data_IF_605826095299
#
_entry.id   IF_605826095299
#
_cell.length_a   1.000
_cell.length_b   1.000
_cell.length_c   1.000
_cell.angle_alpha   90.00
_cell.angle_beta   90.00
_cell.angle_gamma   90.00
#
_symmetry.space_group_name_H-M   'P 1'
#
loop_
_entity.id
_entity.type
_entity.pdbx_description
1 polymer ?
#
# COMPACT_ATOMS: atom_id res chain seq x y z
N UNK A 1 -8.22 -7.20 -5.36
CA UNK A 1 -8.66 -8.22 -3.88
C UNK A 1 -8.00 -7.74 -2.36
N UNK A 2 -6.32 -7.21 -2.66
CA UNK A 2 -6.05 -6.27 -1.63
C UNK A 2 -6.24 -5.27 -1.43
N UNK A 3 -6.88 -3.99 -2.05
CA UNK A 3 -7.26 -3.26 -1.94
C UNK A 3 -8.38 -3.26 -1.44
N UNK A 4 -9.79 -3.97 -1.70
CA UNK A 4 -10.57 -4.23 -0.49
C UNK A 4 -10.24 -4.85 0.32
N UNK A 5 -9.48 -5.29 0.70
CA UNK A 5 -8.89 -6.54 1.79
C UNK A 5 -8.08 -5.30 2.93
N UNK A 6 -7.27 -4.24 2.07
CA UNK A 6 -6.90 -3.04 3.26
C UNK A 6 -7.69 -1.99 3.47
N UNK A 7 -9.34 -1.67 2.81
CA UNK A 7 -9.63 -0.80 3.18
C UNK A 7 -10.56 -1.30 4.42
N UNK A 8 -11.42 -2.00 4.09
CA UNK A 8 -11.93 -3.35 5.23
C UNK A 8 -11.27 -3.14 6.70
N UNK A 9 -10.05 -3.90 6.12
CA UNK A 9 -9.32 -3.83 7.58
C UNK A 9 -9.13 -2.58 8.49
N UNK A 10 -8.79 -1.66 7.10
CA UNK A 10 -8.38 0.08 7.95
C UNK A 10 -10.18 0.60 8.69
N UNK A 11 -10.84 0.07 8.13
CA UNK A 11 -12.25 0.24 8.77
C UNK A 11 -12.95 -0.41 9.96
N UNK A 12 -12.11 -2.16 10.18
CA UNK A 12 -12.12 -2.78 11.02
C UNK A 12 -11.65 -2.33 12.43
N UNK A 13 -10.16 -1.99 11.99
CA UNK A 13 -9.22 -1.26 13.05
C UNK A 13 -9.71 -0.13 13.88
N UNK A 14 -10.22 0.89 12.68
CA UNK A 14 -10.70 1.81 13.60
C UNK A 14 -11.40 1.54 14.40
N UNK A 15 -12.55 1.12 14.30
CA UNK A 15 -13.97 1.00 15.01
C UNK A 15 -13.64 -0.28 16.13
N UNK A 16 -12.82 -1.11 15.84
CA UNK A 16 -12.09 -1.40 16.97
C UNK A 16 -11.69 -0.93 17.79
N UNK A 17 -10.47 -0.04 17.41
CA UNK A 17 -10.16 0.62 18.28
C UNK A 17 -10.99 1.61 19.00
N UNK A 18 -12.01 2.03 18.56
CA UNK A 18 -12.82 3.38 18.90
C UNK A 18 -13.45 2.81 19.90
N UNK A 19 -14.17 1.60 19.68
CA UNK A 19 -15.18 0.74 20.59
C UNK A 19 -14.65 -0.04 22.05
N UNK A 20 -13.49 -0.73 21.07
CA UNK A 20 -12.38 -1.37 22.25
C UNK A 20 -12.05 -0.61 23.14
N UNK A 21 -11.31 0.30 22.96
CA UNK A 21 -10.72 1.52 24.24
C UNK A 21 -11.58 1.85 24.95
N UNK A 22 -12.94 2.89 24.68
CA UNK A 22 -14.79 2.92 24.86
C UNK A 22 -14.35 1.50 26.44
N UNK A 23 -14.47 0.69 25.82
CA UNK A 23 -14.91 -0.46 26.64
C UNK A 23 -13.88 -0.46 27.81
N UNK A 24 -13.09 -0.84 27.07
CA UNK A 24 -11.94 -1.32 28.24
C UNK A 24 -11.50 0.06 29.48
N UNK A 25 -11.27 1.11 28.94
CA UNK A 25 -11.77 2.26 29.31
C UNK A 25 -12.71 2.71 30.57
N UNK A 26 -14.00 2.15 30.24
CA UNK A 26 -14.81 1.84 31.54
C UNK A 26 -15.10 0.92 32.46
N UNK A 27 -14.31 -0.60 32.53
CA UNK A 27 -13.82 -1.65 32.64
C UNK A 27 -12.39 -1.13 33.79
N UNK A 28 -11.48 -0.65 33.28
CA UNK A 28 -10.51 -0.02 34.18
C UNK A 28 -11.04 0.76 35.03
N UNK A 29 -11.79 1.49 34.79
CA UNK A 29 -12.84 2.74 36.00
C UNK A 29 -13.48 1.92 37.18
N UNK A 30 -14.34 0.83 36.82
CA UNK A 30 -14.84 0.06 37.57
C UNK A 30 -14.25 -0.66 38.34
N UNK A 31 -13.00 -1.23 37.65
CA UNK A 31 -12.01 -2.16 38.58
C UNK A 31 -11.32 -1.25 39.70
N UNK A 32 -11.22 0.44 39.11
CA UNK A 32 -10.39 0.58 39.97
C UNK A 32 -11.47 1.27 41.52
N UNK A 33 -12.29 1.80 40.66
CA UNK A 33 -13.40 1.90 41.70
C UNK A 33 -13.81 0.91 42.95
N UNK A 34 -13.61 -0.46 42.67
CA UNK A 34 -13.67 -1.02 43.50
C UNK A 34 -12.50 -1.58 44.45
N UNK A 35 -11.26 -1.56 43.81
CA UNK A 35 -9.83 -1.59 44.12
C UNK A 35 -9.66 -0.39 45.28
N UNK A 36 -10.30 0.87 44.86
CA UNK A 36 -10.10 1.96 45.81
C UNK A 36 -11.11 2.15 47.17
N UNK A 37 -12.23 1.48 47.02
CA UNK A 37 -13.35 1.19 48.12
C UNK A 37 -12.60 0.06 48.99
N UNK A 38 -11.75 -0.59 49.27
CA UNK A 38 -11.07 -1.41 49.46
C UNK A 38 -11.92 -2.86 49.79
N UNK A 39 -12.56 -2.91 48.47
CA UNK A 39 -13.06 -4.60 48.43
C UNK A 39 -12.37 -5.67 48.36
N UNK A 40 -13.02 -6.92 48.70
CA UNK A 40 -12.33 -7.80 50.03
C UNK A 40 -10.99 -8.77 48.41
N UNK A 41 -11.97 -8.65 47.43
CA UNK A 41 -11.22 -9.33 46.68
C UNK A 41 -10.54 -8.33 45.25
N UNK A 42 -10.19 -7.12 46.20
CA UNK A 42 -9.03 -6.43 45.11
C UNK A 42 -8.07 -6.70 44.64
N UNK A 43 -6.97 -7.90 45.28
CA UNK A 43 -6.17 -8.38 44.67
C UNK A 43 -6.72 -9.25 43.73
N UNK A 44 -7.48 -9.99 43.47
CA UNK A 44 -8.14 -10.44 42.27
C UNK A 44 -8.28 -9.94 40.93
N UNK A 45 -9.25 -8.36 41.34
CA UNK A 45 -9.74 -7.62 40.26
C UNK A 45 -8.51 -6.88 39.96
N UNK A 46 -7.41 -6.72 40.87
CA UNK A 46 -6.33 -5.83 39.99
C UNK A 46 -5.77 -7.01 39.06
N UNK A 47 -5.74 -8.36 38.99
CA UNK A 47 -4.70 -9.34 38.17
C UNK A 47 -5.87 -9.39 36.88
N UNK A 48 -7.43 -9.43 37.27
CA UNK A 48 -7.96 -9.01 36.03
C UNK A 48 -7.84 -7.70 35.35
N UNK A 49 -7.91 -6.61 35.65
CA UNK A 49 -7.33 -5.49 35.40
C UNK A 49 -6.07 -5.58 34.28
N UNK A 50 -5.11 -5.94 34.79
CA UNK A 50 -4.20 -6.13 34.50
C UNK A 50 -3.87 -7.01 33.07
N UNK A 51 -4.75 -8.58 32.87
CA UNK A 51 -4.50 -9.19 32.00
C UNK A 51 -5.54 -8.46 30.83
N UNK A 52 -6.58 -7.92 31.28
CA UNK A 52 -7.11 -7.33 30.16
C UNK A 52 -6.79 -6.00 29.47
N UNK A 53 -5.59 -5.33 30.20
CA UNK A 53 -4.75 -4.37 29.85
C UNK A 53 -3.64 -5.15 29.01
N UNK A 54 -3.26 -6.13 29.17
CA UNK A 54 -2.23 -6.86 28.23
C UNK A 54 -2.86 -7.39 27.26
N UNK A 55 -3.83 -7.94 27.15
CA UNK A 55 -4.11 -8.53 25.93
C UNK A 55 -5.38 -7.40 25.20
N UNK A 56 -5.50 -6.06 25.90
CA UNK A 56 -6.14 -5.45 24.80
C UNK A 56 -4.74 -4.55 24.03
N UNK A 57 -3.25 -4.44 24.65
CA UNK A 57 -2.05 -4.02 23.92
C UNK A 57 -1.68 -5.16 22.96
N UNK A 58 -1.93 -6.25 23.53
CA UNK A 58 -1.58 -7.31 22.19
C UNK A 58 -2.66 -7.21 21.07
N UNK A 59 -3.38 -7.11 21.19
CA UNK A 59 -4.49 -6.79 20.76
C UNK A 59 -4.15 -5.72 19.23
N UNK A 60 -4.10 -4.86 19.93
CA UNK A 60 -3.52 -3.33 19.41
C UNK A 60 -2.13 -3.85 18.08
N UNK A 61 -1.40 -4.18 18.85
CA UNK A 61 0.06 -4.29 18.33
C UNK A 61 -0.16 -5.61 16.94
N UNK A 62 -1.03 -6.59 17.32
CA UNK A 62 -1.52 -7.32 16.24
C UNK A 62 -2.34 -6.20 14.93
N UNK A 63 -3.15 -5.72 15.06
CA UNK A 63 -3.87 -4.96 14.50
C UNK A 63 -2.66 -3.81 13.39
N UNK A 64 -1.48 -3.11 14.26
CA UNK A 64 -0.65 -2.58 13.51
C UNK A 64 0.46 -3.29 12.55
N UNK A 65 0.68 -4.51 12.77
CA UNK A 65 1.78 -5.65 12.43
C UNK A 65 0.23 -5.88 10.99
N UNK A 66 -0.43 -6.22 11.25
CA UNK A 66 -1.88 -6.83 9.61
C UNK A 66 -1.58 -5.83 9.21
N UNK A 67 -1.78 -4.13 9.77
CA UNK A 67 -1.86 -2.94 8.95
C UNK A 67 -1.12 -2.78 8.07
N UNK A 68 0.34 -3.09 8.55
CA UNK A 68 1.68 -3.29 7.88
C UNK A 68 2.44 -4.07 6.85
N UNK A 69 1.79 -4.98 7.14
CA UNK A 69 1.67 -6.79 5.78
C UNK A 69 0.73 -5.86 4.98
N UNK A 70 -0.93 -5.78 5.13
CA UNK A 70 -1.59 -5.48 4.19
C UNK A 70 -1.35 -4.25 3.34
N UNK A 71 0.04 -3.26 3.76
CA UNK A 71 -0.19 -2.04 2.85
C UNK A 71 1.32 -2.51 2.04
N UNK A 72 2.03 -3.20 2.56
CA UNK A 72 3.15 -3.88 1.72
C UNK A 72 2.80 -4.83 0.93
N UNK A 73 1.69 -5.56 1.11
CA UNK A 73 0.84 -6.28 -0.13
C UNK A 73 0.38 -5.61 -1.15
N UNK A 74 -0.80 -4.40 -0.56
CA UNK A 74 -0.77 -3.30 -1.83
C UNK A 74 -0.14 -2.80 -2.52
N UNK A 75 1.07 -2.74 -2.06
CA UNK A 75 2.17 -1.88 -2.48
C UNK A 75 3.02 -2.44 -3.37
N UNK A 76 3.14 -3.97 -2.99
CA UNK A 76 3.55 -5.06 -4.48
C UNK A 76 2.84 -5.23 -5.49
N UNK A 77 1.42 -5.42 -4.81
CA UNK A 77 0.13 -6.01 -5.70
C UNK A 77 0.35 -4.41 -7.14
N UNK A 78 -0.01 -3.48 -6.45
CA UNK A 78 0.54 -1.96 -7.51
C UNK A 78 1.23 -2.32 -8.42
N UNK A 79 2.89 -2.26 -7.69
CA UNK A 79 3.92 -2.23 -8.32
C UNK A 79 3.65 -3.37 -9.81
N UNK A 80 3.25 -4.45 -9.47
CA UNK A 80 3.12 -5.92 -10.59
C UNK A 80 2.15 -4.74 -11.66
N UNK A 81 1.05 -4.61 -11.06
CA UNK A 81 -0.03 -3.91 -12.17
C UNK A 81 0.42 -2.83 -12.67
N UNK A 82 1.37 -1.97 -12.59
CA UNK A 82 1.78 -0.62 -12.80
C UNK A 82 2.99 -0.81 -13.93
N UNK A 83 3.72 -2.14 -13.49
CA UNK A 83 4.65 -2.61 -14.59
C UNK A 83 4.00 -3.28 -15.83
N UNK A 84 3.17 -3.70 -15.65
CA UNK A 84 2.29 -4.47 -16.83
C UNK A 84 1.62 -3.47 -17.89
N UNK A 85 0.87 -2.58 -16.76
CA UNK A 85 0.37 -1.17 -17.58
C UNK A 85 1.29 -0.60 -18.44
N UNK A 86 2.47 -0.32 -17.78
CA UNK A 86 3.14 0.42 -18.79
C UNK A 86 4.39 -0.03 -20.01
N UNK A 87 4.55 -1.60 -19.41
CA UNK A 87 5.45 -2.28 -20.38
C UNK A 87 3.99 -2.44 -21.88
N UNK A 88 2.81 -2.56 -21.30
CA UNK A 88 1.82 -2.61 -22.36
C UNK A 88 1.75 -1.42 -23.34
N UNK A 89 1.56 0.09 -22.76
CA UNK A 89 1.35 0.95 -23.08
C UNK A 89 2.68 1.02 -23.84
N UNK A 90 4.08 0.84 -23.42
CA UNK A 90 5.42 1.23 -24.07
C UNK A 90 5.32 -0.01 -25.68
N UNK A 91 5.07 -0.78 -25.29
CA UNK A 91 4.47 -1.68 -26.63
C UNK A 91 4.06 -1.46 -27.77
N UNK A 92 2.32 -0.81 -27.04
CA UNK A 92 1.55 0.04 -27.89
C UNK A 92 2.39 0.99 -28.43
N UNK A 93 3.00 1.98 -28.08
CA UNK A 93 3.38 3.01 -28.80
C UNK A 93 4.65 2.92 -29.85
N UNK A 94 5.34 1.69 -29.30
CA UNK A 94 6.48 1.22 -30.05
C UNK A 94 5.72 0.96 -31.49
N UNK A 95 4.69 -0.33 -31.25
CA UNK A 95 3.82 -0.31 -32.39
C UNK A 95 3.51 0.35 -33.28
N UNK A 96 2.82 1.64 -32.85
CA UNK A 96 2.44 2.70 -33.45
C UNK A 96 3.27 3.89 -34.07
N UNK A 97 4.53 3.26 -34.04
CA UNK A 97 5.83 4.55 -34.78
C UNK A 97 5.80 4.04 -36.07
N UNK A 98 5.52 5.36 -37.02
CA UNK A 98 5.55 4.81 -38.44
C UNK A 98 7.20 5.04 -39.04
N UNK A 99 7.03 4.06 -39.74
CA UNK A 99 8.14 3.30 -41.19
C UNK A 99 8.56 4.68 -42.09
N UNK A 100 7.47 5.11 -42.75
CA UNK A 100 7.25 5.90 -43.68
C UNK A 100 7.73 7.71 -43.49
N UNK A 101 8.98 7.85 -44.73
CA UNK A 101 10.07 8.66 -44.45
C UNK A 101 9.08 10.30 -45.14
N UNK A 102 7.92 10.10 -45.81
CA UNK A 102 7.07 10.83 -47.10
C UNK A 102 7.90 11.03 -47.96
N UNK A 103 7.02 11.62 -49.00
CA UNK A 103 7.20 11.04 -50.51
C UNK A 103 7.59 12.69 -51.41
N UNK A 104 6.94 13.50 -50.41
CA UNK A 104 7.02 15.41 -50.47
C UNK A 104 7.46 16.24 -49.50
N UNK A 105 7.50 17.32 -49.73
CA UNK A 105 7.56 18.32 -48.76
C UNK A 105 6.54 18.17 -47.66
N UNK A 106 5.15 18.61 -47.86
CA UNK A 106 3.73 18.60 -46.91
C UNK A 106 3.57 17.04 -46.40
N UNK A 107 4.22 16.11 -47.02
CA UNK A 107 4.01 14.49 -46.47
C UNK A 107 4.91 14.56 -45.43
N UNK A 108 6.53 14.90 -45.60
CA UNK A 108 7.28 15.51 -44.67
C UNK A 108 6.70 16.20 -43.59
N UNK A 109 6.40 17.60 -43.47
CA UNK A 109 6.04 18.28 -42.40
C UNK A 109 4.81 17.64 -41.87
N UNK A 110 3.63 16.83 -42.01
CA UNK A 110 2.58 16.30 -41.60
C UNK A 110 3.23 15.13 -40.48
N UNK A 111 4.25 14.38 -41.56
CA UNK A 111 4.92 13.40 -40.27
C UNK A 111 5.52 13.68 -39.44
N UNK A 112 6.44 15.53 -39.42
CA UNK A 112 7.07 16.12 -38.34
C UNK A 112 6.15 16.65 -37.40
N UNK A 113 4.76 16.89 -37.30
CA UNK A 113 4.04 17.28 -36.58
C UNK A 113 3.44 15.93 -35.93
N UNK A 114 3.09 14.79 -36.40
CA UNK A 114 2.73 13.36 -35.71
C UNK A 114 4.02 13.45 -35.23
N UNK A 115 5.30 13.67 -35.64
CA UNK A 115 6.15 13.05 -34.70
C UNK A 115 6.44 13.63 -33.41
N UNK A 116 6.54 15.02 -33.80
CA UNK A 116 6.53 16.28 -32.01
C UNK A 116 5.52 15.52 -31.04
N UNK A 117 4.51 15.26 -31.79
CA UNK A 117 3.01 14.89 -30.66
C UNK A 117 3.59 13.67 -30.09
N UNK A 118 4.31 12.39 -30.73
CA UNK A 118 4.55 11.28 -30.25
C UNK A 118 6.15 11.14 -29.08
N UNK A 119 6.75 12.35 -30.01
CA UNK A 119 7.75 12.76 -28.37
C UNK A 119 6.91 13.24 -27.38
N UNK A 120 6.11 14.35 -27.24
CA UNK A 120 5.12 14.69 -26.18
C UNK A 120 4.61 13.66 -25.26
N UNK A 121 3.95 12.78 -26.12
CA UNK A 121 3.65 11.91 -25.47
C UNK A 121 4.50 10.51 -24.65
N UNK A 122 5.32 10.63 -25.53
CA UNK A 122 6.64 9.07 -24.94
C UNK A 122 7.20 10.17 -23.42
N UNK A 123 7.54 11.45 -23.54
CA UNK A 123 7.83 12.21 -22.31
C UNK A 123 6.78 11.78 -20.46
N UNK A 124 5.51 11.81 -21.02
CA UNK A 124 4.45 11.65 -19.74
C UNK A 124 4.71 9.80 -19.24
N UNK A 125 5.19 8.99 -20.72
CA UNK A 125 5.36 7.60 -20.43
C UNK A 125 6.76 7.33 -19.50
N UNK A 126 7.52 8.37 -19.68
CA UNK A 126 9.08 7.81 -19.29
C UNK A 126 8.95 8.78 -18.17
N UNK A 127 8.22 9.59 -17.30
CA UNK A 127 7.94 9.90 -15.80
C UNK A 127 7.62 8.84 -15.49
N UNK A 128 5.95 8.12 -15.75
CA UNK A 128 5.81 6.50 -15.38
C UNK A 128 6.95 5.79 -14.94
N UNK A 129 7.88 5.57 -16.16
CA UNK A 129 8.80 4.51 -16.02
C UNK A 129 9.59 4.67 -14.99
N UNK A 130 10.42 5.90 -15.28
CA UNK A 130 11.14 6.97 -14.00
C UNK A 130 10.23 6.66 -12.08
N UNK A 131 8.97 6.85 -12.22
CA UNK A 131 8.50 6.45 -10.94
C UNK A 131 8.15 4.77 -10.64
N UNK A 132 8.22 4.07 -11.60
CA UNK A 132 7.79 2.84 -11.85
C UNK A 132 9.46 2.18 -10.90
N UNK A 133 10.64 2.58 -11.90
CA UNK A 133 11.47 1.97 -10.66
C UNK A 133 12.28 2.73 -9.41
N UNK A 134 11.80 3.81 -9.03
CA UNK A 134 11.48 4.37 -7.99
C UNK A 134 10.82 3.40 -6.71
N UNK A 135 9.73 3.00 -7.48
CA UNK A 135 8.89 2.04 -7.12
C UNK A 135 9.46 0.66 -6.50
N UNK A 136 10.34 -0.07 -7.86
CA UNK A 136 10.64 -1.13 -7.37
C UNK A 136 11.73 -1.29 -6.45
N UNK A 137 13.35 0.27 -6.48
CA UNK A 137 14.16 0.19 -5.47
C UNK A 137 13.94 0.47 -4.43
N UNK A 138 12.58 0.84 -4.11
CA UNK A 138 11.89 0.95 -2.59
C UNK A 138 11.30 -0.21 -2.13
N UNK A 139 10.63 -0.95 -2.97
CA UNK A 139 10.39 -2.55 -2.78
C UNK A 139 11.45 -3.98 -2.70
N UNK A 140 12.47 -3.47 -3.27
CA UNK A 140 13.92 -4.39 -3.43
C UNK A 140 14.39 -3.77 -1.98
N UNK A 141 14.47 -3.20 -1.38
CA UNK A 141 14.99 -2.90 -0.57
C UNK A 141 14.27 -3.08 1.21
N UNK A 142 12.75 -3.24 0.73
CA UNK A 142 11.89 -3.55 1.85
C UNK A 142 11.85 -5.59 1.58
N UNK A 143 11.62 -5.81 0.73
CA UNK A 143 11.70 -7.41 0.53
C UNK A 143 13.17 -8.02 0.43
N UNK A 144 13.73 -9.11 1.23
CA UNK A 144 14.71 -9.78 0.64
C UNK A 144 14.44 -10.88 0.17
N UNK A 145 15.22 -11.95 -0.25
CA UNK A 145 15.39 -13.30 -1.16
C UNK A 145 14.49 -13.23 -2.35
N UNK A 146 13.99 -14.14 -3.28
CA UNK A 146 13.23 -14.62 -4.20
C UNK A 146 12.32 -13.55 -4.56
N UNK A 147 11.54 -12.77 -3.57
CA UNK A 147 10.84 -11.84 -4.14
C UNK A 147 11.33 -10.68 -4.58
N UNK A 148 12.77 -10.27 -4.20
CA UNK A 148 13.49 -9.12 -4.26
C UNK A 148 13.85 -9.09 -5.70
N UNK A 149 13.96 -10.48 -6.39
CA UNK A 149 14.73 -11.16 -7.60
C UNK A 149 13.49 -10.78 -8.52
N UNK A 150 12.24 -11.29 -8.37
CA UNK A 150 11.16 -11.29 -9.34
C UNK A 150 11.13 -9.79 -9.24
N UNK A 151 10.90 -9.04 -8.29
CA UNK A 151 10.90 -7.37 -8.69
C UNK A 151 11.70 -6.72 -9.72
N UNK A 152 12.63 -7.41 -9.63
CA UNK A 152 14.13 -7.17 -10.52
C UNK A 152 14.41 -7.40 -11.92
N UNK A 153 13.48 -8.65 -12.24
CA UNK A 153 13.21 -9.80 -13.69
C UNK A 153 11.74 -8.68 -14.23
N UNK A 154 11.12 -8.01 -13.86
CA UNK A 154 10.19 -7.01 -13.79
C UNK A 154 10.20 -5.59 -14.11
N UNK A 155 11.42 -5.26 -13.83
CA UNK A 155 11.84 -3.92 -14.20
C UNK A 155 12.14 -4.40 -16.03
#
# INVERSE_FOLDING_TARGET
>A
HVTMLQERFREFARDTGNIGQERVDTVNRMADELINSGHSDAATIAEWKDGLNEAWADLLELIDTRTQILAASYELHKFYHDAKEIFGRIQDKHKKLPEELGRDQNTVETLQRMHTTFEHDIQALGTQVRQLQEDAARLQSAYAGDKADDIQKRE
#
